data_IF_682566572311
#
_entry.id   IF_682566572311
#
_cell.length_a   1.000
_cell.length_b   1.000
_cell.length_c   1.000
_cell.angle_alpha   90.00
_cell.angle_beta   90.00
_cell.angle_gamma   90.00
#
_symmetry.space_group_name_H-M   'P 1'
#
loop_
_entity.id
_entity.type
_entity.pdbx_description
1 polymer ?
#
# COMPACT_ATOMS: atom_id res chain seq x y z
N UNK A 1 -9.24 -15.25 15.67
CA UNK A 1 -9.82 -14.60 16.61
C UNK A 1 -9.28 -13.64 18.10
N UNK A 2 -8.92 -14.43 18.46
CA UNK A 2 -7.60 -13.57 20.00
C UNK A 2 -6.63 -12.65 19.11
N UNK A 3 -5.67 -12.64 17.82
CA UNK A 3 -4.68 -11.97 17.54
C UNK A 3 -5.15 -10.91 16.52
N UNK A 4 -6.42 -10.81 16.40
CA UNK A 4 -7.24 -9.44 15.95
C UNK A 4 -7.79 -8.34 16.99
N UNK A 5 -8.01 -9.31 18.33
CA UNK A 5 -8.59 -8.54 19.28
C UNK A 5 -7.01 -7.49 19.85
N UNK A 6 -6.31 -8.49 20.36
CA UNK A 6 -4.90 -8.26 20.61
C UNK A 6 -4.20 -6.80 19.91
N UNK A 7 -3.85 -6.52 18.59
CA UNK A 7 -3.99 -5.85 17.61
C UNK A 7 -4.58 -4.95 17.97
N UNK A 8 -6.00 -5.13 17.76
CA UNK A 8 -6.71 -3.96 17.83
C UNK A 8 -6.60 -2.97 19.28
N UNK A 9 -6.25 -3.56 20.35
CA UNK A 9 -6.56 -3.47 21.73
C UNK A 9 -4.81 -2.47 21.84
N UNK A 10 -4.13 -3.09 21.25
CA UNK A 10 -2.41 -2.58 21.79
C UNK A 10 -1.71 -1.86 20.63
N UNK A 11 -2.27 -1.93 19.53
CA UNK A 11 -1.74 -1.33 17.98
C UNK A 11 -2.47 -1.16 17.10
N UNK A 12 -3.73 -0.74 17.34
CA UNK A 12 -4.70 -0.10 16.10
C UNK A 12 -4.33 0.97 15.46
N UNK A 13 -3.75 0.53 14.14
CA UNK A 13 -3.16 1.74 13.30
C UNK A 13 -1.23 1.59 13.16
N UNK A 14 -1.07 0.66 13.89
CA UNK A 14 0.62 0.62 13.53
C UNK A 14 0.51 -0.38 12.55
N UNK A 15 1.83 -0.21 12.30
CA UNK A 15 2.35 -1.44 10.56
C UNK A 15 2.14 -2.34 11.23
N UNK A 16 2.82 -2.68 12.31
CA UNK A 16 2.78 -4.03 12.95
C UNK A 16 2.88 -4.14 14.17
N UNK A 17 2.18 -5.51 14.84
CA UNK A 17 2.25 -6.01 16.09
C UNK A 17 3.30 -7.29 16.86
N UNK A 18 3.38 -6.30 17.86
CA UNK A 18 5.08 -6.88 18.73
C UNK A 18 3.98 -8.07 19.87
N UNK A 19 3.93 -9.07 19.95
CA UNK A 19 2.70 -10.14 20.44
C UNK A 19 3.30 -10.13 21.93
N UNK A 20 4.73 -10.14 22.28
CA UNK A 20 5.11 -10.43 23.34
C UNK A 20 5.64 -8.94 24.69
N UNK A 21 5.32 -7.77 23.81
CA UNK A 21 5.26 -6.55 24.14
C UNK A 21 4.09 -5.84 24.72
N UNK A 22 2.89 -6.23 23.64
CA UNK A 22 1.84 -5.77 23.75
C UNK A 22 2.21 -4.42 22.91
N UNK A 23 3.11 -4.19 22.14
CA UNK A 23 2.96 -2.67 21.75
C UNK A 23 3.17 -3.07 19.91
N UNK A 24 2.67 -1.88 19.29
CA UNK A 24 3.17 -1.76 17.56
C UNK A 24 3.76 -1.26 17.63
N UNK A 25 4.75 -1.04 15.99
CA UNK A 25 5.69 -0.38 15.68
C UNK A 25 4.91 0.23 14.32
N UNK A 26 6.19 1.15 13.87
CA UNK A 26 5.67 1.72 12.30
C UNK A 26 7.36 1.80 11.60
N UNK A 27 7.06 1.09 10.33
CA UNK A 27 8.26 1.41 9.07
C UNK A 27 8.95 2.62 9.11
N UNK A 28 7.87 3.68 9.23
CA UNK A 28 8.35 4.85 9.06
C UNK A 28 8.45 5.50 10.57
N UNK A 29 9.36 6.58 10.67
CA UNK A 29 9.89 7.44 12.40
C UNK A 29 8.31 8.62 12.25
N UNK A 30 7.85 9.00 11.02
CA UNK A 30 6.75 9.97 10.70
C UNK A 30 5.51 9.37 11.21
N UNK A 31 5.11 7.71 11.62
CA UNK A 31 4.33 7.38 11.90
C UNK A 31 3.77 5.68 10.77
N UNK A 32 2.95 4.95 11.41
CA UNK A 32 2.20 4.36 10.10
C UNK A 32 1.37 3.84 9.33
N UNK A 33 1.10 3.39 8.51
CA UNK A 33 0.06 3.04 8.05
C UNK A 33 -1.29 2.41 7.84
N UNK A 34 -0.91 1.78 8.48
CA UNK A 34 -1.57 0.76 9.65
C UNK A 34 -1.75 -0.46 8.51
N UNK A 35 -0.35 -0.89 8.28
CA UNK A 35 -0.20 -2.34 7.02
C UNK A 35 -1.00 -3.21 7.71
N UNK A 36 -1.14 -3.38 8.98
CA UNK A 36 -2.09 -5.04 9.85
C UNK A 36 -3.03 -4.73 9.36
N UNK A 37 -3.95 -3.91 9.69
CA UNK A 37 -5.22 -3.73 9.62
C UNK A 37 -5.77 -3.55 7.88
N UNK A 38 -5.31 -2.93 6.97
CA UNK A 38 -5.54 -2.72 5.81
C UNK A 38 -5.15 -4.34 5.54
N UNK A 39 -3.88 -5.39 5.26
CA UNK A 39 -3.74 -6.56 4.91
C UNK A 39 -4.47 -7.67 6.10
N UNK A 40 -5.70 -6.95 6.63
CA UNK A 40 -6.04 -8.07 7.63
C UNK A 40 -7.63 -7.64 6.86
N UNK A 41 -8.20 -6.90 6.15
CA UNK A 41 -9.93 -6.78 5.86
C UNK A 41 -10.23 -7.36 5.13
N UNK A 42 -9.84 -8.19 3.60
CA UNK A 42 -9.78 -8.76 3.26
C UNK A 42 -9.96 -10.88 3.58
N UNK A 43 -9.27 -10.79 4.37
CA UNK A 43 -9.52 -12.30 5.41
C UNK A 43 -10.02 -12.43 6.70
N UNK A 44 -10.68 -11.40 7.62
CA UNK A 44 -12.05 -10.87 7.99
C UNK A 44 -13.28 -10.81 7.27
N UNK A 45 -13.27 -10.32 5.56
CA UNK A 45 -14.39 -10.93 5.32
C UNK A 45 -14.42 -11.92 4.96
N UNK A 46 -14.17 -12.71 4.02
CA UNK A 46 -14.12 -14.18 3.91
C UNK A 46 -13.90 -15.26 5.09
N UNK A 47 -13.29 -14.56 6.29
CA UNK A 47 -13.66 -15.55 7.32
C UNK A 47 -14.93 -15.06 8.52
N UNK A 48 -15.74 -14.77 7.51
CA UNK A 48 -16.81 -14.39 8.20
C UNK A 48 -16.95 -13.58 9.27
N UNK A 49 -15.61 -12.77 10.13
CA UNK A 49 -15.46 -12.17 11.31
C UNK A 49 -16.28 -10.45 10.85
N UNK A 50 -17.43 -10.23 11.18
CA UNK A 50 -18.05 -9.40 10.48
C UNK A 50 -17.96 -8.21 11.78
N UNK A 51 -17.80 -8.62 13.08
CA UNK A 51 -16.83 -7.59 14.17
C UNK A 51 -16.15 -6.43 13.81
N UNK A 52 -15.06 -7.89 13.67
CA UNK A 52 -13.64 -7.45 13.26
C UNK A 52 -13.34 -6.43 12.28
N UNK A 53 -14.10 -6.96 11.33
CA UNK A 53 -14.31 -5.95 9.65
C UNK A 53 -15.09 -4.76 9.81
N UNK A 54 -15.88 -4.49 11.22
CA UNK A 54 -16.90 -3.35 10.70
C UNK A 54 -16.04 -2.29 11.42
N UNK A 55 -14.91 -3.02 12.47
CA UNK A 55 -14.30 -1.91 13.53
C UNK A 55 -12.87 -1.50 12.37
N UNK A 56 -12.54 -2.61 11.83
CA UNK A 56 -11.24 -2.30 10.83
C UNK A 56 -11.75 -0.98 9.60
N UNK A 57 -12.77 -1.45 9.15
CA UNK A 57 -13.45 -0.63 7.72
C UNK A 57 -13.86 0.92 8.60
N UNK A 58 -14.16 1.28 9.63
CA UNK A 58 -14.40 2.05 10.38
C UNK A 58 -13.16 2.61 10.87
N UNK A 59 -11.92 2.16 10.81
CA UNK A 59 -10.70 2.62 11.02
C UNK A 59 -10.42 3.15 9.84
N UNK A 60 -10.51 2.41 8.47
CA UNK A 60 -10.05 3.13 7.25
C UNK A 60 -10.82 4.37 6.81
N UNK A 61 -11.94 4.51 7.45
CA UNK A 61 -12.88 5.40 6.95
C UNK A 61 -12.64 6.97 7.88
N UNK A 62 -11.95 6.66 9.29
CA UNK A 62 -12.34 7.90 10.33
C UNK A 62 -10.61 8.31 10.29
N UNK A 63 -9.34 7.07 10.39
CA UNK A 63 -8.30 7.49 10.72
C UNK A 63 -6.94 7.01 9.63
N UNK A 64 -7.65 6.11 8.86
CA UNK A 64 -6.55 5.99 7.79
C UNK A 64 -5.75 7.91 7.16
N UNK A 65 -4.99 7.67 7.01
CA UNK A 65 -4.16 9.20 6.08
C UNK A 65 -3.06 8.27 5.71
N UNK A 66 -2.65 9.01 3.92
CA UNK A 66 -1.77 8.77 3.51
C UNK A 66 -0.80 10.08 3.82
N UNK A 67 -1.11 11.39 3.76
CA UNK A 67 -0.96 12.30 4.16
C UNK A 67 0.41 12.15 5.27
N UNK A 68 1.54 11.94 5.20
CA UNK A 68 2.81 11.26 6.08
C UNK A 68 3.78 11.57 5.32
N UNK A 69 4.92 12.54 6.02
CA UNK A 69 6.53 12.70 5.66
C UNK A 69 6.78 11.52 6.01
N UNK A 70 8.16 11.42 5.40
CA UNK A 70 8.89 9.99 5.74
C UNK A 70 9.08 9.00 4.62
N UNK A 71 9.52 7.88 4.22
CA UNK A 71 10.48 7.42 3.36
C UNK A 71 9.36 5.79 3.41
N UNK A 72 8.48 5.31 2.66
CA UNK A 72 7.58 4.77 2.49
C UNK A 72 7.79 3.48 1.31
N UNK A 73 8.10 2.41 1.32
CA UNK A 73 8.55 1.06 0.17
C UNK A 73 7.45 1.44 -0.72
N UNK A 74 7.92 1.63 -1.91
CA UNK A 74 6.81 1.15 -3.11
C UNK A 74 6.27 0.36 -3.55
N UNK A 75 7.56 -1.11 -3.19
CA UNK A 75 6.74 -2.47 -3.33
C UNK A 75 5.70 -2.56 -2.23
N UNK A 76 6.14 -2.64 -0.99
CA UNK A 76 5.24 -3.26 0.25
C UNK A 76 4.17 -1.93 0.44
N UNK A 77 4.23 -0.69 0.43
CA UNK A 77 2.99 -0.59 0.10
C UNK A 77 1.73 -0.63 -0.78
N UNK A 78 2.41 -0.98 -2.25
CA UNK A 78 1.64 -1.51 -3.26
C UNK A 78 1.05 -2.98 -3.16
N UNK A 79 2.24 -3.95 -2.57
CA UNK A 79 1.28 -5.38 -2.76
C UNK A 79 0.38 -5.36 -1.25
N UNK A 80 0.50 -4.72 -0.36
CA UNK A 80 0.11 -4.66 0.99
C UNK A 80 -1.54 -4.19 0.89
N UNK A 81 -0.90 -2.75 1.01
CA UNK A 81 -1.68 -1.68 1.29
C UNK A 81 -3.14 -1.37 0.04
N UNK A 82 -2.25 -1.04 -0.96
CA UNK A 82 -3.14 -0.99 -2.17
C UNK A 82 -3.62 -2.02 -2.49
N UNK A 83 -3.02 -3.06 -2.71
CA UNK A 83 -3.43 -4.43 -2.54
C UNK A 83 -4.71 -4.86 -2.11
N UNK A 84 -4.40 -4.86 -0.60
CA UNK A 84 -5.53 -4.71 -0.10
C UNK A 84 -6.77 -4.19 -0.02
N UNK A 85 -6.80 -2.67 -0.22
CA UNK A 85 -7.92 -1.57 -0.21
C UNK A 85 -8.45 -2.68 -1.78
N UNK A 86 -7.66 -3.09 -2.43
CA UNK A 86 -8.54 -3.75 -3.92
C UNK A 86 -9.43 -4.55 -3.76
N UNK A 87 -8.85 -5.72 -2.88
CA UNK A 87 -9.16 -7.08 -2.52
C UNK A 87 -10.70 -6.46 -1.34
N UNK A 88 -10.44 -5.26 -0.46
CA UNK A 88 -11.70 -4.99 -0.11
C UNK A 88 -12.92 -4.53 -0.51
N UNK A 89 -12.23 -3.67 -1.74
CA UNK A 89 -13.32 -3.16 -2.61
C UNK A 89 -14.09 -4.14 -3.53
N UNK A 90 -13.22 -5.29 -4.27
CA UNK A 90 -13.92 -6.50 -4.36
C UNK A 90 -14.90 -6.93 -3.81
N UNK A 91 -14.52 -7.75 -2.61
CA UNK A 91 -15.28 -8.69 -1.93
C UNK A 91 -16.49 -7.59 -1.45
N UNK A 92 -16.29 -6.50 -1.06
CA UNK A 92 -17.76 -5.69 -0.29
C UNK A 92 -18.50 -4.83 -1.27
N UNK A 93 -17.92 -4.14 -2.50
CA UNK A 93 -18.18 -3.37 -3.70
C UNK A 93 -18.23 -2.05 -2.76
N UNK A 94 -17.84 -1.70 -1.65
CA UNK A 94 -17.85 -0.36 -0.65
C UNK A 94 -16.86 0.74 -1.21
N UNK A 95 -17.23 1.74 -1.94
CA UNK A 95 -16.80 2.73 -2.82
C UNK A 95 -15.42 3.19 -1.80
N UNK A 96 -15.62 3.24 -0.28
CA UNK A 96 -14.18 3.53 0.67
C UNK A 96 -13.37 2.99 0.42
N UNK A 97 -12.96 2.28 -0.18
CA UNK A 97 -11.71 1.36 -0.43
C UNK A 97 -11.18 1.94 -1.48
N UNK A 98 -12.51 1.60 -2.74
CA UNK A 98 -11.42 2.52 -4.22
C UNK A 98 -10.84 3.64 -3.96
N UNK A 99 -11.94 4.33 -3.25
CA UNK A 99 -11.65 6.29 -3.30
C UNK A 99 -10.45 6.31 -2.16
N UNK A 100 -9.27 5.19 -1.62
CA UNK A 100 -8.36 5.44 -0.31
C UNK A 100 -7.06 4.60 -1.65
N UNK A 101 -7.99 3.36 -1.97
CA UNK A 101 -6.61 3.00 -3.22
C UNK A 101 -6.22 4.19 -4.23
N UNK A 102 -7.50 5.04 -4.74
CA UNK A 102 -7.01 5.92 -5.63
C UNK A 102 -6.10 6.87 -5.39
N UNK A 103 -6.94 7.50 -4.14
CA UNK A 103 -5.92 8.35 -3.07
C UNK A 103 -4.54 7.86 -2.60
N UNK A 104 -4.25 6.82 -2.91
CA UNK A 104 -2.65 6.35 -2.56
C UNK A 104 -2.03 6.26 -3.66
N UNK A 105 -2.71 5.55 -4.80
CA UNK A 105 -1.82 5.32 -5.78
C UNK A 105 -1.29 6.91 -6.34
N UNK A 106 -2.30 8.13 -6.63
CA UNK A 106 -2.01 9.39 -6.95
C UNK A 106 -0.46 10.01 -6.13
N UNK A 107 -0.27 9.43 -4.90
CA UNK A 107 0.62 9.67 -3.81
C UNK A 107 1.90 8.64 -4.06
N UNK A 108 1.98 7.60 -4.60
CA UNK A 108 2.88 6.52 -5.38
C UNK A 108 3.22 6.80 -6.63
N UNK A 109 2.38 7.31 -7.39
CA UNK A 109 2.96 7.30 -8.87
C UNK A 109 4.53 8.32 -9.39
N UNK A 110 4.51 9.62 -8.32
CA UNK A 110 5.80 10.24 -8.38
C UNK A 110 6.79 8.92 -8.05
N UNK A 111 7.24 8.47 -7.66
CA UNK A 111 7.85 6.87 -7.67
C UNK A 111 8.38 6.66 -9.28
N UNK A 112 7.39 6.74 -10.35
CA UNK A 112 8.11 6.23 -11.26
C UNK A 112 8.22 7.30 -12.19
N UNK A 113 8.99 8.44 -11.88
CA UNK A 113 9.22 9.72 -12.14
C UNK A 113 10.76 10.10 -12.31
N UNK A 114 11.18 8.90 -12.82
CA UNK A 114 12.71 8.48 -13.24
C UNK A 114 12.60 8.10 -14.69
N UNK A 115 14.06 8.93 -15.14
CA UNK A 115 14.29 8.32 -16.50
C UNK A 115 14.43 7.41 -17.63
N UNK A 116 14.63 6.12 -16.75
CA UNK A 116 14.26 4.89 -17.54
C UNK A 116 12.85 4.74 -17.29
N UNK A 117 12.03 4.98 -16.20
CA UNK A 117 10.76 4.79 -16.34
C UNK A 117 10.30 4.02 -14.94
N UNK A 118 11.58 2.89 -14.54
CA UNK A 118 11.60 2.11 -13.29
C UNK A 118 11.60 2.69 -12.08
N UNK A 119 10.34 2.50 -10.91
CA UNK A 119 10.09 3.27 -10.07
C UNK A 119 11.57 3.33 -8.95
N UNK A 120 11.31 4.54 -8.36
CA UNK A 120 12.32 4.29 -7.53
C UNK A 120 11.89 3.29 -5.83
N UNK A 121 12.77 2.97 -5.03
CA UNK A 121 12.15 1.82 -4.24
C UNK A 121 11.28 2.41 -3.24
N UNK A 122 11.60 3.61 -2.82
CA UNK A 122 11.09 4.70 -1.65
C UNK A 122 9.80 5.86 -2.35
N UNK A 123 8.81 6.20 -1.70
CA UNK A 123 8.62 7.31 -1.78
C UNK A 123 7.88 8.31 -0.49
N UNK A 124 8.08 9.48 -0.32
CA UNK A 124 7.49 10.49 0.63
C UNK A 124 5.92 10.96 0.31
N UNK A 125 4.93 9.92 0.84
CA UNK A 125 3.18 10.03 0.19
C UNK A 125 2.86 11.73 0.49
N UNK A 126 3.23 12.54 1.33
CA UNK A 126 2.85 14.05 1.61
C UNK A 126 3.35 14.59 0.70
N UNK A 127 5.04 14.78 0.26
CA UNK A 127 5.59 15.76 -0.60
C UNK A 127 5.36 14.91 -2.03
N UNK A 128 4.76 13.71 -2.12
CA UNK A 128 4.65 12.98 -3.35
C UNK A 128 6.01 13.32 -4.40
N UNK A 129 7.25 12.66 -3.68
CA UNK A 129 8.23 12.31 -4.53
C UNK A 129 8.79 11.47 -3.77
N UNK A 130 9.59 10.58 -5.22
CA UNK A 130 10.27 9.35 -4.86
C UNK A 130 11.56 9.39 -4.11
N UNK A 131 11.67 9.01 -3.70
CA UNK A 131 13.15 8.62 -2.97
C UNK A 131 13.82 7.16 -3.41
N UNK A 132 15.10 7.70 -3.91
CA UNK A 132 16.16 6.86 -4.01
C UNK A 132 16.92 6.07 -3.12
N UNK A 133 17.44 4.93 -3.18
CA UNK A 133 18.69 4.39 -1.88
C UNK A 133 19.44 5.33 -1.78
N UNK A 134 19.95 5.38 -0.78
CA UNK A 134 21.12 6.50 -0.32
C UNK A 134 22.12 5.59 -0.41
N UNK A 135 22.39 4.10 -0.32
CA UNK A 135 23.67 3.67 -0.93
C UNK A 135 23.95 3.40 -1.92
N UNK A 136 22.66 3.65 -2.75
CA UNK A 136 22.74 2.25 -4.64
C UNK A 136 21.50 3.36 -5.48
N UNK A 137 22.00 4.92 -5.20
CA UNK A 137 20.56 5.37 -6.24
C UNK A 137 19.88 5.32 -7.49
N UNK A 138 20.68 4.57 -8.40
CA UNK A 138 20.63 3.68 -9.36
C UNK A 138 20.26 2.03 -9.84
N UNK A 139 20.12 1.69 -8.22
CA UNK A 139 19.46 0.55 -8.47
C UNK A 139 18.33 0.07 -7.44
N UNK A 140 17.10 -0.86 -8.31
CA UNK A 140 16.50 -1.25 -7.89
C UNK A 140 16.15 -2.36 -7.38
N UNK A 141 15.79 -3.70 -6.59
CA UNK A 141 15.14 -4.44 -6.44
C UNK A 141 14.53 -4.98 -8.15
N UNK A 142 14.68 -6.18 -9.15
CA UNK A 142 13.90 -6.53 -10.03
C UNK A 142 12.22 -6.65 -9.51
N UNK A 143 12.62 -7.43 -8.11
CA UNK A 143 11.32 -8.00 -7.47
C UNK A 143 10.15 -6.65 -7.30
N UNK A 144 10.72 -5.72 -6.79
CA UNK A 144 10.54 -4.35 -6.12
C UNK A 144 9.80 -3.58 -7.31
N UNK A 145 10.65 -3.44 -8.63
CA UNK A 145 10.16 -3.10 -9.88
C UNK A 145 9.26 -3.71 -10.38
N UNK A 146 9.00 -5.01 -10.50
CA UNK A 146 8.49 -5.88 -11.46
C UNK A 146 7.00 -6.88 -11.03
N UNK A 147 6.66 -6.21 -9.35
CA UNK A 147 5.66 -6.68 -8.46
C UNK A 147 4.45 -5.79 -8.03
N UNK A 148 4.57 -5.19 -9.30
CA UNK A 148 3.60 -3.36 -8.91
C UNK A 148 2.46 -3.81 -10.24
N UNK A 149 2.61 -4.47 -10.99
CA UNK A 149 1.61 -4.34 -12.24
C UNK A 149 0.02 -4.75 -11.90
N UNK A 150 -0.13 -5.86 -10.78
CA UNK A 150 -1.70 -6.19 -11.00
C UNK A 150 -2.81 -4.82 -10.34
N UNK A 151 -1.84 -4.38 -9.09
CA UNK A 151 -2.41 -3.60 -8.68
C UNK A 151 -3.14 -2.13 -8.95
N UNK A 152 -1.86 -2.03 -9.76
CA UNK A 152 -1.93 -1.13 -10.46
C UNK A 152 -2.51 -0.72 -12.25
N UNK A 153 -2.93 -2.34 -12.39
CA UNK A 153 -3.58 -2.64 -14.03
C UNK A 153 -5.07 -2.77 -13.51
N UNK A 154 -5.77 -3.49 -11.86
CA UNK A 154 -6.79 -3.22 -11.83
C UNK A 154 -7.41 -1.87 -11.29
N UNK A 155 -6.77 -1.09 -10.53
CA UNK A 155 -6.90 0.15 -10.17
C UNK A 155 -7.08 1.15 -11.30
N UNK A 156 -6.51 1.41 -12.33
CA UNK A 156 -6.74 1.61 -13.31
C UNK A 156 -8.03 1.49 -14.24
N UNK A 157 -8.83 0.26 -14.29
CA UNK A 157 -9.53 -0.61 -14.80
C UNK A 157 -11.06 0.12 -13.89
N UNK A 158 -10.40 0.29 -12.70
CA UNK A 158 -11.71 0.56 -11.69
C UNK A 158 -12.21 2.30 -12.12
N UNK A 159 -10.48 2.85 -11.79
CA UNK A 159 -10.88 4.51 -12.04
C UNK A 159 -11.04 5.05 -12.94
N UNK A 160 -10.92 4.26 -14.07
CA UNK A 160 -11.27 4.71 -15.72
C UNK A 160 -9.56 5.96 -15.68
N UNK A 161 -8.39 5.44 -15.71
CA UNK A 161 -7.80 6.33 -15.30
C UNK A 161 -6.32 5.32 -15.76
N UNK A 162 -6.29 5.55 -17.21
CA UNK A 162 -5.33 4.51 -17.75
C UNK A 162 -3.87 5.02 -17.19
N UNK A 163 -3.22 5.92 -16.64
CA UNK A 163 -2.11 6.63 -16.47
C UNK A 163 -1.18 5.57 -15.32
N UNK A 164 -2.14 4.85 -14.16
CA UNK A 164 -1.78 4.20 -13.04
C UNK A 164 -1.09 2.41 -13.98
N UNK A 165 -1.67 2.40 -14.72
CA UNK A 165 -1.52 1.16 -15.64
C UNK A 165 -0.17 1.56 -16.36
N UNK A 166 -0.15 2.34 -17.27
CA UNK A 166 1.08 2.91 -18.08
C UNK A 166 2.26 2.90 -17.40
N UNK A 167 2.27 3.70 -16.53
CA UNK A 167 3.57 3.74 -15.54
C UNK A 167 3.76 2.57 -15.07
N UNK A 168 3.29 1.59 -14.48
CA UNK A 168 3.24 0.48 -14.03
C UNK A 168 3.98 -0.73 -15.01
N UNK A 169 2.97 -0.79 -16.17
CA UNK A 169 3.54 -1.39 -17.64
C UNK A 169 4.47 -1.45 -17.71
N UNK A 170 4.92 0.05 -18.27
CA UNK A 170 6.28 0.79 -18.68
C UNK A 170 7.69 -0.27 -18.10
N UNK A 171 7.50 -0.14 -17.05
CA UNK A 171 8.54 -1.05 -16.08
C UNK A 171 8.57 -2.94 -16.85
N UNK A 172 7.54 -3.42 -16.93
CA UNK A 172 7.84 -4.29 -17.87
C UNK A 172 8.58 -4.51 -19.36
N UNK A 173 8.28 -3.15 -20.03
CA UNK A 173 8.99 -2.93 -21.12
C UNK A 173 10.48 -2.94 -21.37
N UNK A 174 10.70 -1.65 -19.70
CA UNK A 174 12.35 -1.47 -19.76
C UNK A 174 13.33 -2.94 -19.17
N UNK A 175 12.24 -3.82 -18.13
CA UNK A 175 12.90 -5.24 -18.52
C UNK A 175 13.08 -6.18 -19.67
N UNK A 176 12.32 -6.28 -20.01
CA UNK A 176 12.12 -6.67 -21.50
C UNK A 176 12.86 -6.52 -22.43
N UNK A 177 13.41 -5.27 -22.24
CA UNK A 177 14.39 -4.83 -23.61
C UNK A 177 15.71 -4.90 -23.10
N UNK A 178 15.90 -5.19 -21.90
CA UNK A 178 17.67 -5.61 -21.38
C UNK A 178 17.71 -6.94 -21.13
N UNK A 179 16.87 -8.20 -21.91
CA UNK A 179 16.86 -9.29 -22.16
C UNK A 179 17.30 -10.10 -23.33
#
# INVERSE_FOLDING_TARGET
MLLTYLTERDAMGSDEYHPLTHTGSNFSAHGGMGYTVVDSIDTMYIMGLTDEYARARRWVEESLSFDKEGSFSTFETTIRVLGGLLSAFTLTQDRLYVHRAIELADRLLPAFDTNSGLPLPSVNLARRVGIPDAAAPEIISTAEAATLQLEFRYLAQLAKRPDFWRKAEKVMHVIHDLL
#
